data_IF_374121795594
#
_entry.id   IF_374121795594
#
_cell.length_a   1.000
_cell.length_b   1.000
_cell.length_c   1.000
_cell.angle_alpha   90.00
_cell.angle_beta   90.00
_cell.angle_gamma   90.00
#
_symmetry.space_group_name_H-M   'P 1'
#
loop_
_entity.id
_entity.type
_entity.pdbx_description
1 polymer ?
#
# COMPACT_ATOMS: atom_id res chain seq x y z
N UNK A 1 1.13 8.82 3.95
CA UNK A 1 1.97 9.05 3.20
C UNK A 1 0.38 9.78 2.40
N UNK A 2 1.00 10.99 1.89
CA UNK A 2 0.15 11.86 0.74
C UNK A 2 0.24 10.98 -0.23
N UNK A 3 -1.20 10.98 -1.41
CA UNK A 3 -1.10 9.99 -2.33
C UNK A 3 -0.54 10.34 -3.16
N UNK A 4 -0.76 11.92 -4.14
CA UNK A 4 0.75 12.55 -4.83
C UNK A 4 1.78 12.40 -4.40
N UNK A 5 2.39 12.18 -3.54
CA UNK A 5 4.22 12.12 -3.51
C UNK A 5 3.76 10.96 -3.75
N UNK A 6 3.33 9.47 -2.87
CA UNK A 6 3.34 8.35 -3.99
C UNK A 6 3.40 8.03 -5.43
N UNK A 7 2.54 8.88 -5.76
CA UNK A 7 2.39 8.79 -7.42
C UNK A 7 4.22 9.53 -8.02
N UNK A 8 4.41 10.53 -7.37
CA UNK A 8 5.41 11.18 -7.69
C UNK A 8 6.65 9.97 -7.68
N UNK A 9 7.22 9.28 -6.11
CA UNK A 9 8.03 8.43 -5.97
C UNK A 9 7.90 7.10 -6.90
N UNK A 10 6.82 7.04 -7.45
CA UNK A 10 6.67 5.95 -8.66
C UNK A 10 7.14 6.34 -9.59
N UNK A 11 6.78 7.27 -10.27
CA UNK A 11 7.39 8.23 -11.50
C UNK A 11 8.91 8.38 -11.43
N UNK A 12 9.66 8.90 -10.06
CA UNK A 12 10.62 8.97 -9.60
C UNK A 12 11.81 7.59 -9.74
N UNK A 13 11.41 6.23 -9.69
CA UNK A 13 11.49 5.12 -9.49
C UNK A 13 11.81 4.10 -10.42
N UNK A 14 10.45 4.77 -11.58
CA UNK A 14 10.40 3.55 -12.82
C UNK A 14 11.78 4.13 -13.52
N UNK A 15 12.27 3.25 -14.37
CA UNK A 15 13.42 3.48 -15.63
C UNK A 15 12.81 3.96 -16.62
N UNK A 16 13.62 5.09 -17.15
CA UNK A 16 13.02 5.41 -18.57
C UNK A 16 12.56 4.87 -19.63
N UNK A 17 12.15 3.82 -19.22
CA UNK A 17 11.80 2.73 -20.59
C UNK A 17 10.42 2.24 -20.19
N UNK A 18 10.07 2.62 -18.72
CA UNK A 18 8.28 2.49 -18.02
C UNK A 18 7.87 3.82 -18.38
N UNK A 19 6.52 3.99 -18.65
CA UNK A 19 5.82 5.28 -18.38
C UNK A 19 4.56 5.04 -17.88
N UNK A 20 4.56 6.06 -16.47
CA UNK A 20 3.74 6.05 -15.61
C UNK A 20 2.09 5.91 -16.53
N UNK A 21 1.20 5.03 -16.05
CA UNK A 21 -0.15 4.79 -16.85
C UNK A 21 -1.15 5.91 -15.88
N UNK A 22 -2.24 5.97 -17.15
CA UNK A 22 -3.34 6.92 -16.80
C UNK A 22 -3.71 6.49 -15.20
N UNK A 23 -4.50 8.10 -14.60
CA UNK A 23 -5.07 7.74 -13.16
C UNK A 23 -5.51 7.13 -12.95
N UNK A 24 -6.66 6.46 -13.58
CA UNK A 24 -7.69 5.46 -13.42
C UNK A 24 -6.99 3.98 -13.07
N UNK A 25 -5.97 3.80 -14.24
CA UNK A 25 -4.99 2.61 -14.45
C UNK A 25 -4.25 2.51 -13.22
N UNK A 26 -3.51 3.21 -12.80
CA UNK A 26 -2.71 3.51 -11.50
C UNK A 26 -3.40 3.39 -10.18
N UNK A 27 -4.70 4.10 -9.78
CA UNK A 27 -5.99 3.53 -8.93
C UNK A 27 -5.96 2.01 -8.91
N UNK A 28 -6.28 1.24 -10.02
CA UNK A 28 -6.56 0.46 -9.99
C UNK A 28 -5.44 -0.35 -9.34
N UNK A 29 -3.93 -0.54 -10.27
CA UNK A 29 -3.21 -0.66 -9.17
C UNK A 29 -3.01 -0.62 -7.86
N UNK A 30 -2.92 0.17 -7.52
CA UNK A 30 -2.74 0.68 -5.67
C UNK A 30 -4.18 0.16 -5.22
N UNK A 31 -5.27 0.40 -5.50
CA UNK A 31 -6.24 -0.84 -5.32
C UNK A 31 -5.70 -2.78 -5.31
N UNK A 32 -5.14 -2.90 -6.08
CA UNK A 32 -4.70 -4.51 -6.17
C UNK A 32 -3.38 -4.35 -5.71
N UNK A 33 -2.71 -3.63 -4.98
CA UNK A 33 -1.59 -3.28 -3.80
C UNK A 33 -1.91 -3.83 -2.77
N UNK A 34 -2.96 -2.63 -2.36
CA UNK A 34 -3.77 -2.85 -0.80
C UNK A 34 -3.81 -3.84 -0.51
N UNK A 35 -4.99 -4.73 -1.81
CA UNK A 35 -5.36 -6.20 -1.37
C UNK A 35 -4.27 -7.02 -1.36
N UNK A 36 -2.96 -7.37 -1.91
CA UNK A 36 -2.29 -7.87 -1.61
C UNK A 36 -1.88 -7.76 -0.51
N UNK A 37 -1.14 -6.53 0.31
CA UNK A 37 -0.71 -6.60 1.29
C UNK A 37 -1.68 -6.83 2.37
N UNK A 38 -3.04 -6.74 2.77
CA UNK A 38 -4.10 -6.85 3.74
C UNK A 38 -4.43 -8.39 3.39
N UNK A 39 -4.16 -9.07 2.66
CA UNK A 39 -3.50 -10.60 2.10
C UNK A 39 -2.50 -11.41 2.84
N UNK A 40 -1.92 -10.97 3.45
CA UNK A 40 -0.15 -10.88 3.98
C UNK A 40 -0.02 -10.36 5.67
N UNK A 41 -0.55 -9.38 5.87
CA UNK A 41 -0.19 -8.68 6.79
C UNK A 41 -1.82 -8.19 7.89
N UNK A 42 -1.40 -7.34 8.76
CA UNK A 42 -3.02 -6.78 9.40
C UNK A 42 -2.25 -4.98 9.38
N UNK A 43 -2.48 -4.06 8.11
CA UNK A 43 -2.54 -3.10 8.99
C UNK A 43 -2.99 -2.29 9.83
N UNK A 44 -2.66 -1.65 10.54
CA UNK A 44 -2.90 -1.23 11.85
C UNK A 44 -4.34 0.18 11.26
N UNK A 45 -4.23 0.63 10.19
CA UNK A 45 -5.20 1.74 9.79
C UNK A 45 -6.19 1.25 9.09
N UNK A 46 -6.00 0.39 8.37
CA UNK A 46 -7.32 -0.48 7.96
C UNK A 46 -8.06 -1.44 9.38
N UNK A 47 -7.28 -1.80 10.24
CA UNK A 47 -7.70 -2.67 11.37
C UNK A 47 -8.81 -2.31 11.97
N UNK A 48 -10.27 -2.65 12.19
CA UNK A 48 -11.16 -1.99 13.15
C UNK A 48 -11.81 -3.14 13.78
N UNK A 49 -12.06 -2.67 15.16
CA UNK A 49 -12.70 -3.62 15.65
C UNK A 49 -14.19 -3.40 15.76
N UNK A 50 -14.79 -2.43 15.18
CA UNK A 50 -16.46 -1.90 15.80
C UNK A 50 -16.95 -2.17 13.88
N UNK A 51 -17.56 -2.70 13.58
CA UNK A 51 -18.46 -2.75 12.30
C UNK A 51 -19.07 -1.45 12.11
N UNK A 52 -18.30 -0.45 12.16
CA UNK A 52 -19.17 0.93 11.23
C UNK A 52 -19.23 0.56 10.09
N UNK A 53 -20.14 1.68 8.69
CA UNK A 53 -20.58 1.68 7.73
C UNK A 53 -19.18 1.25 7.28
N UNK A 54 -18.17 0.57 7.17
CA UNK A 54 -17.12 0.56 6.64
C UNK A 54 -17.10 -0.98 5.73
N UNK A 55 -16.89 -1.09 4.41
CA UNK A 55 -16.93 -2.57 3.76
C UNK A 55 -16.17 -3.51 4.54
N UNK A 56 -16.57 -4.90 4.51
CA UNK A 56 -15.41 -5.91 4.92
C UNK A 56 -14.45 -6.42 4.30
N UNK A 57 -13.28 -6.37 4.35
CA UNK A 57 -12.07 -7.06 3.42
C UNK A 57 -11.81 -8.35 4.52
N UNK A 58 -11.81 -8.62 5.38
CA UNK A 58 -11.27 -9.91 6.23
C UNK A 58 -11.58 -9.61 7.54
N UNK A 59 -11.87 -10.77 7.98
CA UNK A 59 -12.44 -10.86 9.44
C UNK A 59 -11.19 -11.46 10.02
N UNK A 60 -10.86 -11.08 11.62
CA UNK A 60 -9.58 -11.70 12.35
C UNK A 60 -9.94 -12.23 13.25
N UNK A 61 -9.56 -12.59 14.24
CA UNK A 61 -10.16 -14.09 14.83
C UNK A 61 -10.30 -13.78 16.22
N UNK A 62 -10.00 -12.23 16.68
CA UNK A 62 -10.19 -11.27 18.08
C UNK A 62 -11.40 -10.23 17.91
N UNK A 63 -12.55 -10.70 16.74
CA UNK A 63 -13.80 -10.26 16.33
C UNK A 63 -13.22 -8.66 15.74
N UNK A 64 -11.91 -8.54 15.59
CA UNK A 64 -11.53 -7.50 14.39
C UNK A 64 -11.49 -7.83 12.63
N UNK A 65 -11.72 -6.88 11.79
CA UNK A 65 -11.49 -6.96 10.43
C UNK A 65 -10.60 -5.83 9.92
N UNK A 66 -10.31 -6.03 8.81
CA UNK A 66 -9.77 -5.43 7.55
C UNK A 66 -10.67 -4.61 6.88
N UNK A 67 -10.42 -3.51 6.23
CA UNK A 67 -11.54 -2.63 6.18
C UNK A 67 -11.50 -2.61 4.56
N UNK A 68 -12.13 -2.42 3.48
CA UNK A 68 -11.51 -1.83 2.21
C UNK A 68 -10.97 -0.80 2.10
N UNK A 69 -9.60 -0.21 1.87
CA UNK A 69 -9.28 0.91 1.25
C UNK A 69 -10.24 1.87 0.74
N UNK A 70 -9.79 3.07 1.03
CA UNK A 70 -10.60 4.19 0.13
C UNK A 70 -9.34 4.16 -1.47
N UNK A 71 -10.52 4.19 -2.38
CA UNK A 71 -9.54 4.07 -3.63
C UNK A 71 -8.73 5.79 -3.54
N UNK A 72 -7.28 6.34 -3.91
CA UNK A 72 -6.57 6.82 -3.58
C UNK A 72 -6.67 8.07 -4.82
N UNK A 73 -6.83 9.23 -4.40
CA UNK A 73 -7.76 10.09 -5.30
C UNK A 73 -6.03 11.36 -5.30
N UNK A 74 -5.86 10.62 -6.09
CA UNK A 74 -4.17 11.98 -7.29
C UNK A 74 -4.73 13.20 -7.46
N UNK A 75 -5.65 14.25 -6.83
CA UNK A 75 -6.18 15.55 -7.16
C UNK A 75 -6.31 15.92 -6.35
N UNK A 76 -6.48 15.42 -4.65
CA UNK A 76 -6.39 15.84 -3.66
C UNK A 76 -4.89 15.85 -3.03
N UNK A 77 -4.56 17.15 -2.36
CA UNK A 77 -3.47 17.44 -2.01
C UNK A 77 -3.45 17.10 -0.41
N UNK A 78 -4.37 16.87 0.09
CA UNK A 78 -4.18 16.65 1.44
C UNK A 78 -4.69 14.86 1.22
N UNK A 79 -4.91 14.26 0.51
CA UNK A 79 -5.31 13.09 0.91
C UNK A 79 -3.98 11.76 0.91
N UNK A 80 -4.59 11.66 2.20
CA UNK A 80 -3.71 10.36 2.18
C UNK A 80 -3.87 8.66 2.04
N UNK A 81 -2.96 8.06 1.51
CA UNK A 81 -2.84 6.62 1.48
C UNK A 81 -3.62 5.34 2.46
N UNK A 82 -4.30 5.18 2.40
CA UNK A 82 -5.42 4.93 4.15
C UNK A 82 -4.50 3.55 4.10
N UNK A 83 -3.32 3.71 4.80
CA UNK A 83 -2.30 2.71 4.92
C UNK A 83 -1.46 3.24 6.02
N UNK A 84 -0.52 2.07 6.42
CA UNK A 84 0.46 2.85 7.58
C UNK A 84 1.80 3.28 6.69
N UNK A 85 2.45 4.08 7.55
CA UNK A 85 3.40 4.86 6.66
C UNK A 85 4.57 3.78 5.94
N UNK A 86 5.02 2.71 6.61
CA UNK A 86 5.81 1.97 6.55
C UNK A 86 5.51 1.06 5.18
N UNK A 87 3.87 0.69 5.17
CA UNK A 87 3.28 -0.03 4.49
C UNK A 87 3.45 0.24 3.31
N UNK A 88 2.98 2.09 3.12
CA UNK A 88 3.23 2.54 1.78
C UNK A 88 4.51 2.46 1.11
N UNK A 89 5.15 2.31 1.62
CA UNK A 89 6.33 1.54 0.24
C UNK A 89 6.43 0.85 -0.07
N UNK A 90 5.91 -0.41 0.61
CA UNK A 90 5.32 -1.73 0.01
C UNK A 90 4.51 -1.65 -1.36
N UNK A 91 3.57 -0.68 -0.70
CA UNK A 91 2.12 -0.46 -1.66
C UNK A 91 3.20 0.33 -2.98
N UNK A 92 3.97 1.43 -2.82
CA UNK A 92 4.61 1.90 -4.42
C UNK A 92 5.46 0.35 -4.64
N UNK A 93 6.49 -0.35 -3.98
CA UNK A 93 6.90 -1.37 -4.88
C UNK A 93 6.21 -2.14 -5.55
N UNK A 94 5.16 -2.31 -4.58
CA UNK A 94 4.26 -3.22 -5.91
C UNK A 94 3.44 -2.65 -6.81
N UNK A 95 3.21 -1.69 -7.25
CA UNK A 95 2.65 -0.71 -8.02
C UNK A 95 3.85 -0.60 -9.10
N UNK A 96 5.05 -0.24 -8.72
CA UNK A 96 5.80 -0.83 -9.66
C UNK A 96 6.20 -1.67 -10.15
N UNK A 97 6.53 -3.06 -9.85
CA UNK A 97 6.37 -4.08 -9.77
C UNK A 97 5.19 -3.91 -11.24
N UNK A 98 3.75 -3.88 -10.94
CA UNK A 98 2.30 -3.97 -11.80
C UNK A 98 2.66 -3.11 -12.85
N UNK A 99 3.54 -2.11 -12.94
CA UNK A 99 3.54 -1.09 -14.12
C UNK A 99 4.95 -1.77 -14.85
N UNK A 100 5.94 -2.44 -14.52
CA UNK A 100 6.82 -2.91 -15.43
C UNK A 100 6.33 -4.43 -15.60
N UNK A 101 4.72 -5.08 -15.36
CA UNK A 101 4.29 -6.59 -16.07
C UNK A 101 5.42 -7.59 -15.70
N UNK A 102 5.66 -7.46 -14.47
CA UNK A 102 6.28 -8.27 -13.36
C UNK A 102 7.68 -8.38 -13.97
N UNK A 103 8.26 -7.26 -15.46
CA UNK A 103 9.62 -7.83 -15.66
C UNK A 103 10.65 -7.34 -14.61
N UNK A 104 10.42 -6.61 -13.83
CA UNK A 104 11.47 -6.01 -12.98
C UNK A 104 11.28 -6.52 -11.41
N UNK A 105 11.70 -7.81 -11.10
CA UNK A 105 11.01 -8.68 -10.56
C UNK A 105 11.88 -7.93 -8.50
N UNK A 106 12.97 -7.28 -8.76
CA UNK A 106 13.48 -6.37 -7.85
C UNK A 106 12.03 -5.82 -6.96
N UNK A 107 11.40 -5.15 -7.34
CA UNK A 107 10.49 -4.20 -7.17
C UNK A 107 9.34 -5.18 -6.09
N UNK A 108 8.84 -6.49 -6.87
CA UNK A 108 8.04 -7.54 -5.65
C UNK A 108 8.87 -7.47 -4.57
N UNK A 109 10.35 -7.92 -4.72
CA UNK A 109 11.04 -8.29 -3.61
C UNK A 109 11.17 -7.40 -2.56
N UNK A 110 11.25 -6.29 -2.96
CA UNK A 110 11.43 -5.17 -1.89
C UNK A 110 9.80 -4.80 -1.25
N UNK A 111 9.03 -4.89 -2.12
CA UNK A 111 7.56 -5.14 -1.18
C UNK A 111 7.34 -5.96 0.07
N UNK A 112 7.50 -7.39 -0.37
CA UNK A 112 7.77 -8.29 0.38
C UNK A 112 8.84 -8.27 1.35
N UNK A 113 9.91 -7.45 1.41
CA UNK A 113 11.14 -7.06 2.48
C UNK A 113 10.19 -6.22 3.67
N UNK A 114 9.84 -5.14 2.90
CA UNK A 114 8.86 -4.54 3.60
C UNK A 114 8.13 -4.81 4.47
N UNK A 115 7.18 -5.92 3.82
CA UNK A 115 5.85 -6.50 3.96
C UNK A 115 6.36 -7.23 5.67
N UNK A 116 7.19 -8.17 5.34
CA UNK A 116 8.02 -9.18 6.10
C UNK A 116 8.63 -8.59 7.70
N UNK A 117 9.09 -7.16 6.99
CA UNK A 117 9.83 -6.34 8.24
C UNK A 117 8.62 -5.76 9.23
N UNK A 118 7.72 -5.37 8.62
CA UNK A 118 6.52 -4.89 9.30
C UNK A 118 5.71 -5.59 10.57
N UNK A 119 5.57 -7.24 9.79
CA UNK A 119 5.14 -8.23 10.65
C UNK A 119 6.04 -8.99 11.43
N UNK A 120 7.58 -8.77 11.49
CA UNK A 120 8.21 -9.16 12.59
C UNK A 120 8.50 -8.14 13.55
N UNK A 121 7.59 -6.91 13.50
CA UNK A 121 7.80 -5.82 14.35
C UNK A 121 6.04 -5.79 15.19
N UNK A 122 5.67 -6.64 15.11
CA UNK A 122 3.80 -6.71 15.36
C UNK A 122 3.09 -5.52 14.97
N UNK A 123 3.91 -5.13 13.27
CA UNK A 123 2.88 -3.34 13.06
C UNK A 123 3.40 -2.74 14.10
N UNK A 124 4.54 -2.48 14.95
CA UNK A 124 4.99 -1.29 15.35
C UNK A 124 6.52 -0.33 14.43
N UNK A 125 5.59 0.51 13.89
CA UNK A 125 6.72 1.44 13.75
C UNK A 125 8.48 1.02 14.49
N UNK A 126 9.20 0.95 13.40
CA UNK A 126 10.25 0.96 14.26
C UNK A 126 10.45 2.91 14.60
N UNK A 127 10.51 3.35 16.11
CA UNK A 127 10.90 4.28 16.23
C UNK A 127 12.72 4.13 15.98
N UNK A 128 12.92 5.29 15.01
CA UNK A 128 14.82 5.38 15.01
C UNK A 128 14.89 6.40 16.02
N UNK A 129 15.27 6.10 17.12
CA UNK A 129 15.86 7.19 18.10
C UNK A 129 17.06 7.81 17.72
N UNK A 130 17.29 9.37 16.92
CA UNK A 130 18.17 9.74 16.39
C UNK A 130 18.94 10.23 17.40
#
# INVERSE_FOLDING_TARGET
>A
MKTKLAKEIIAKKLSKDYNLPSDDVLKAYFMEGFYYICAKCEPQILTKTLRENHEVLRSLKNGAMIIVPDEPDFNDENEHLMIDEELSFALINYVCFLITKSEEAKYYKLCNEIINDFIANDGKDKEYVL
#
